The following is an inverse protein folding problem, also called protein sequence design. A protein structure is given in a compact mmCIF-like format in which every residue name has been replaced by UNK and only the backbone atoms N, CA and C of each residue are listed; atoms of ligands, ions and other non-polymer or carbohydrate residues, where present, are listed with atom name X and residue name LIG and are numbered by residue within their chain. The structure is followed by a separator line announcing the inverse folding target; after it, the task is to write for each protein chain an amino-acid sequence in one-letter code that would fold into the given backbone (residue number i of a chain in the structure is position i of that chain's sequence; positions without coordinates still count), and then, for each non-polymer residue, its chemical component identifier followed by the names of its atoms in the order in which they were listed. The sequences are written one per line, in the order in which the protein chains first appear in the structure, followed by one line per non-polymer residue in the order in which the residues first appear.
data_IF_041436867752
#
_entry.id   IF_041436867752
#
_cell.length_a   1.000
_cell.length_b   1.000
_cell.length_c   1.000
_cell.angle_alpha   90.00
_cell.angle_beta   90.00
_cell.angle_gamma   90.00
#
_symmetry.space_group_name_H-M   'P 1'
#
loop_
_entity.id
_entity.type
_entity.pdbx_description
1 polymer ?
#
# COMPACT_ATOMS: atom_id res chain seq x y z
N UNK A 1 -3.38 -15.76 22.95
CA UNK A 1 -3.24 -14.53 22.15
C UNK A 1 -4.65 -13.77 22.41
N UNK A 2 -4.18 -12.21 22.34
CA UNK A 2 -5.32 -11.39 22.84
C UNK A 2 -5.86 -11.03 21.76
N UNK A 3 -6.70 -10.48 21.75
CA UNK A 3 -8.13 -9.83 20.70
C UNK A 3 -7.29 -8.80 20.57
N UNK A 4 -7.57 -8.45 19.01
CA UNK A 4 -7.19 -6.84 19.29
C UNK A 4 -8.12 -5.99 17.79
N UNK A 5 -8.72 -5.19 18.12
CA UNK A 5 -9.67 -4.40 17.27
C UNK A 5 -9.07 -2.78 17.05
N UNK A 6 -10.04 -2.22 15.89
CA UNK A 6 -9.39 -1.03 15.27
C UNK A 6 -10.38 -0.62 14.37
N UNK A 7 -9.97 0.91 13.84
CA UNK A 7 -10.77 1.14 12.61
C UNK A 7 -9.91 1.67 11.71
N UNK A 8 -9.78 0.65 10.43
CA UNK A 8 -8.60 1.58 9.46
C UNK A 8 -8.61 3.07 9.28
N UNK A 9 -10.14 3.58 9.29
CA UNK A 9 -9.85 4.76 8.91
C UNK A 9 -9.73 6.17 10.61
N UNK A 10 -9.35 5.60 11.17
CA UNK A 10 -9.32 6.03 12.49
C UNK A 10 -7.85 6.76 12.40
N UNK A 11 -7.94 7.86 12.61
CA UNK A 11 -6.52 8.55 12.76
C UNK A 11 -5.62 8.97 11.13
N UNK A 12 -6.86 9.35 10.59
CA UNK A 12 -6.22 9.20 8.46
C UNK A 12 -5.58 9.95 8.67
N UNK A 13 -5.40 11.31 9.16
CA UNK A 13 -4.32 12.59 9.14
C UNK A 13 -2.96 12.71 9.39
N UNK A 14 -2.73 11.37 9.67
CA UNK A 14 -1.57 11.07 9.90
C UNK A 14 -0.53 11.34 8.67
N UNK A 15 -0.70 11.23 7.91
CA UNK A 15 -0.23 11.41 6.52
C UNK A 15 0.09 13.18 6.36
N UNK A 16 1.32 13.12 6.50
CA UNK A 16 1.52 14.96 6.20
C UNK A 16 2.77 15.24 5.59
N UNK A 17 2.52 16.44 4.52
CA UNK A 17 2.89 17.22 3.77
C UNK A 17 4.30 16.19 3.24
N UNK A 18 4.17 15.70 1.91
CA UNK A 18 5.55 14.75 1.66
C UNK A 18 5.95 13.43 1.83
N UNK A 19 4.83 12.94 2.95
CA UNK A 19 5.06 11.55 3.53
C UNK A 19 4.11 10.83 3.58
N UNK A 20 3.88 9.35 3.70
CA UNK A 20 2.89 8.80 3.41
C UNK A 20 3.23 8.04 4.99
N UNK A 21 1.68 7.63 5.37
CA UNK A 21 1.83 7.30 6.88
C UNK A 21 1.95 5.34 6.72
N UNK A 22 2.94 5.00 7.76
CA UNK A 22 2.87 3.59 7.12
C UNK A 22 2.76 2.87 8.60
N UNK A 23 1.66 2.29 8.85
CA UNK A 23 1.40 2.02 10.53
C UNK A 23 1.09 0.58 10.57
N UNK A 24 1.67 -0.35 11.51
CA UNK A 24 1.51 -1.65 11.31
C UNK A 24 0.14 -2.24 12.11
N UNK A 25 -0.23 -2.92 11.96
CA UNK A 25 -2.11 -3.34 12.14
C UNK A 25 -1.46 -5.06 13.41
N UNK A 26 -0.93 -5.47 12.60
CA UNK A 26 -0.52 -7.08 12.96
C UNK A 26 0.70 -7.41 12.27
N UNK A 27 1.76 -8.27 13.21
CA UNK A 27 2.41 -8.71 12.08
C UNK A 27 2.77 -10.05 12.97
N UNK A 28 3.03 -11.77 12.61
CA UNK A 28 3.82 -13.03 12.66
C UNK A 28 5.02 -13.22 11.78
N UNK A 29 5.53 -14.32 12.40
CA UNK A 29 6.34 -14.40 11.36
C UNK A 29 5.67 -15.30 10.41
N UNK A 30 6.08 -14.57 8.67
CA UNK A 30 5.54 -14.95 7.32
C UNK A 30 4.34 -14.25 6.94
N UNK A 31 3.94 -13.01 8.03
CA UNK A 31 2.57 -12.17 7.54
C UNK A 31 2.90 -10.86 8.30
N UNK A 32 2.46 -9.95 7.60
CA UNK A 32 2.40 -8.29 8.21
C UNK A 32 0.92 -7.90 7.45
N UNK A 33 0.45 -7.52 8.28
CA UNK A 33 -0.59 -6.33 8.24
C UNK A 33 -0.23 -4.76 7.91
N UNK A 34 -0.30 -4.16 7.13
CA UNK A 34 -0.01 -2.68 6.72
C UNK A 34 -1.10 -1.58 7.13
N UNK A 35 -1.38 -0.58 7.22
CA UNK A 35 -2.07 0.35 6.41
C UNK A 35 -1.31 1.47 5.93
N UNK A 36 -1.75 1.62 4.92
CA UNK A 36 -1.05 3.34 3.86
C UNK A 36 -1.74 4.20 3.98
N UNK A 37 -1.33 5.16 4.34
CA UNK A 37 -2.17 6.38 4.55
C UNK A 37 -1.49 7.60 3.38
N UNK A 38 -2.10 7.86 2.11
CA UNK A 38 -1.02 8.77 1.21
C UNK A 38 -1.80 9.74 1.16
N UNK A 39 -1.61 11.31 1.15
CA UNK A 39 -2.55 12.31 0.18
C UNK A 39 -1.19 13.22 -0.67
N UNK A 40 -1.48 12.48 -2.07
CA UNK A 40 -0.68 13.14 -2.74
C UNK A 40 0.98 12.60 -2.85
N UNK A 41 1.82 11.99 -2.48
CA UNK A 41 2.43 11.09 -2.49
C UNK A 41 2.77 10.51 -3.78
N UNK A 42 3.80 10.28 -4.19
CA UNK A 42 4.47 9.34 -5.28
C UNK A 42 5.68 8.67 -5.05
N UNK A 43 5.79 7.70 -5.74
CA UNK A 43 7.40 7.09 -5.83
C UNK A 43 8.20 8.04 -5.61
N UNK A 44 9.61 8.41 -5.61
CA UNK A 44 9.88 9.52 -6.10
C UNK A 44 10.30 8.44 -7.84
N UNK A 45 10.91 9.37 -8.77
CA UNK A 45 11.28 9.07 -10.04
C UNK A 45 12.55 7.98 -10.11
N UNK A 46 12.13 7.14 -10.76
CA UNK A 46 13.12 6.28 -11.38
C UNK A 46 13.39 5.19 -9.97
N UNK A 47 12.51 5.40 -8.83
CA UNK A 47 12.21 4.13 -7.76
C UNK A 47 11.07 3.17 -8.01
N UNK A 48 12.23 2.05 -7.93
CA UNK A 48 10.80 0.81 -8.17
C UNK A 48 11.51 -0.40 -6.75
N UNK A 49 10.28 -0.44 -5.89
CA UNK A 49 10.21 -1.26 -4.88
C UNK A 49 10.21 -2.62 -5.61
N UNK A 50 11.04 -3.18 -4.84
CA UNK A 50 11.20 -4.72 -4.88
C UNK A 50 11.36 -5.35 -4.20
N UNK A 51 10.30 -6.16 -3.58
CA UNK A 51 10.32 -6.71 -2.41
C UNK A 51 10.47 -8.34 -2.67
N UNK A 52 10.64 -8.87 -1.55
CA UNK A 52 11.14 -10.56 -1.16
C UNK A 52 9.64 -11.45 -0.71
N UNK A 53 8.73 -10.72 -0.53
CA UNK A 53 7.83 -11.25 -0.22
C UNK A 53 6.11 -10.64 -1.25
N UNK A 54 5.29 -11.31 -1.36
CA UNK A 54 4.09 -11.52 -2.07
C UNK A 54 3.39 -10.54 -0.99
N UNK A 55 2.73 -9.56 -1.58
CA UNK A 55 2.06 -8.23 -1.38
C UNK A 55 0.72 -8.65 -1.77
N UNK A 56 -0.42 -8.16 -1.04
CA UNK A 56 -1.77 -7.75 -1.86
C UNK A 56 -2.60 -6.59 -1.22
N UNK A 57 -2.79 -5.71 -2.00
CA UNK A 57 -2.52 -4.27 -1.81
C UNK A 57 -4.64 -3.99 -2.02
N UNK A 58 -5.13 -3.31 -1.32
CA UNK A 58 -6.60 -3.17 -1.53
C UNK A 58 -6.49 -1.45 -1.06
N UNK A 59 -7.10 -0.79 -1.90
CA UNK A 59 -7.32 0.31 -1.63
C UNK A 59 -9.22 0.36 -1.06
N UNK A 60 -9.08 1.17 0.15
CA UNK A 60 -10.37 1.43 1.30
C UNK A 60 -10.70 2.41 0.96
N UNK A 61 -9.85 3.53 0.69
CA UNK A 61 -10.51 4.83 0.60
C UNK A 61 -9.82 5.87 -0.27
N UNK A 62 -10.31 6.61 -0.98
CA UNK A 62 -9.45 7.28 -1.95
C UNK A 62 -8.99 6.79 -3.24
N UNK A 63 -7.79 7.18 -4.10
CA UNK A 63 -7.38 6.37 -4.90
C UNK A 63 -6.13 6.56 -5.48
N UNK A 64 -5.42 5.59 -6.48
CA UNK A 64 -3.94 5.72 -6.69
C UNK A 64 -3.74 4.85 -7.71
N UNK A 65 -2.58 5.21 -8.50
CA UNK A 65 -2.20 4.59 -9.39
C UNK A 65 -0.91 4.16 -9.77
N UNK A 66 -1.02 2.70 -9.76
CA UNK A 66 0.83 1.54 -9.70
C UNK A 66 0.76 1.81 -11.13
N UNK A 67 2.24 1.35 -11.28
CA UNK A 67 2.91 0.92 -12.37
C UNK A 67 3.92 -0.27 -12.26
N UNK A 68 4.02 -1.44 -13.13
CA UNK A 68 4.97 -2.20 -13.01
C UNK A 68 5.83 -1.80 -14.04
N UNK A 69 7.44 -2.35 -13.76
CA UNK A 69 8.38 -2.14 -14.53
C UNK A 69 8.26 -3.04 -15.56
N UNK A 70 7.87 -3.99 -15.97
CA UNK A 70 7.77 -5.05 -16.99
C UNK A 70 6.81 -4.68 -18.05
N UNK A 71 5.58 -3.70 -17.39
CA UNK A 71 4.11 -3.74 -18.31
C UNK A 71 4.05 -1.91 -18.33
N UNK A 72 3.74 -1.37 -19.96
CA UNK A 72 3.88 -0.66 -20.20
C UNK A 72 2.76 0.37 -19.68
N UNK A 73 1.53 -0.57 -19.31
CA UNK A 73 0.16 0.39 -18.75
C UNK A 73 0.30 0.80 -17.57
N UNK A 74 -0.46 1.73 -17.01
CA UNK A 74 -0.53 1.90 -15.38
C UNK A 74 -1.93 1.17 -14.84
N UNK A 75 -2.17 1.09 -13.75
CA UNK A 75 -3.41 0.65 -12.82
C UNK A 75 -3.43 1.43 -11.79
N UNK A 76 -4.76 1.95 -12.60
CA UNK A 76 -6.10 3.07 -11.46
C UNK A 76 -6.55 2.14 -10.54
N UNK A 77 -6.59 2.33 -9.30
CA UNK A 77 -7.08 1.74 -8.21
C UNK A 77 -7.96 2.74 -7.65
N UNK A 78 -9.42 2.50 -7.29
CA UNK A 78 -10.19 3.43 -6.42
C UNK A 78 -10.86 2.24 -5.59
N UNK A 79 -11.71 2.76 -4.15
CA UNK A 79 -12.18 2.27 -3.50
C UNK A 79 -12.90 1.02 -3.71
N UNK A 80 -12.21 -0.10 -2.97
CA UNK A 80 -12.69 -1.34 -3.18
C UNK A 80 -11.42 -2.02 -4.28
N UNK A 81 -10.61 -1.45 -5.15
CA UNK A 81 -9.96 -2.46 -5.77
C UNK A 81 -9.11 -2.64 -5.29
N UNK A 82 -8.50 -4.16 -5.78
CA UNK A 82 -7.23 -4.22 -4.91
C UNK A 82 -6.19 -4.85 -6.17
N UNK A 83 -5.03 -5.50 -5.68
CA UNK A 83 -4.00 -6.04 -7.00
C UNK A 83 -3.17 -6.66 -5.97
N UNK A 84 -2.51 -7.96 -6.17
CA UNK A 84 -1.34 -9.20 -5.83
C UNK A 84 -0.60 -9.12 -6.46
N UNK A 85 0.50 -8.39 -5.47
CA UNK A 85 1.41 -8.22 -6.53
C UNK A 85 2.69 -9.38 -5.98
N UNK A 86 3.44 -9.84 -7.01
CA UNK A 86 4.38 -10.82 -6.74
C UNK A 86 5.51 -10.90 -5.94
N UNK A 87 5.80 -11.54 -5.46
CA UNK A 87 7.32 -10.97 -5.10
C UNK A 87 8.12 -11.00 -6.22
N UNK A 88 9.35 -9.86 -5.78
CA UNK A 88 9.98 -9.41 -6.95
C UNK A 88 9.18 -8.72 -8.20
N UNK A 89 8.09 -8.25 -8.20
CA UNK A 89 7.65 -7.96 -9.49
C UNK A 89 8.08 -6.19 -8.92
N UNK A 90 8.76 -5.38 -9.66
CA UNK A 90 9.03 -4.11 -9.52
C UNK A 90 7.66 -3.45 -9.45
N UNK A 91 7.64 -2.18 -8.95
CA UNK A 91 6.65 -1.32 -8.92
C UNK A 91 6.69 -0.25 -8.05
N UNK A 92 5.95 0.85 -8.55
CA UNK A 92 6.24 1.94 -8.14
C UNK A 92 4.52 2.64 -8.16
N UNK A 93 4.12 3.88 -6.62
CA UNK A 93 3.15 4.45 -6.82
C UNK A 93 3.63 5.67 -7.82
N UNK A 94 2.85 5.85 -8.74
CA UNK A 94 2.60 6.46 -9.79
C UNK A 94 2.15 7.91 -8.85
N UNK A 95 0.87 7.95 -8.24
CA UNK A 95 0.29 8.73 -8.32
C UNK A 95 -0.86 8.64 -6.93
N UNK A 96 -1.30 9.82 -6.11
CA UNK A 96 -2.06 9.13 -5.26
C UNK A 96 -3.02 10.57 -5.06
N UNK A 97 -4.36 10.60 -4.72
CA UNK A 97 -5.30 11.76 -4.79
C UNK A 97 -4.93 12.91 -4.13
N UNK A 98 -4.37 14.15 -4.30
CA UNK A 98 -3.71 15.41 -3.19
C UNK A 98 -4.94 15.78 -2.73
N UNK A 99 -6.02 15.28 -3.32
CA UNK A 99 -7.01 16.25 -2.68
C UNK A 99 -8.18 15.61 -1.53
N UNK A 100 -7.64 14.26 -1.11
CA UNK A 100 -8.11 13.47 0.06
C UNK A 100 -7.52 12.36 0.38
N UNK A 101 -7.34 11.93 1.72
CA UNK A 101 -7.01 10.86 1.79
C UNK A 101 -6.68 9.71 0.96
N UNK A 102 -5.82 8.66 0.74
CA UNK A 102 -6.17 7.22 0.50
C UNK A 102 -5.47 6.58 1.46
N UNK A 103 -6.61 5.40 2.06
CA UNK A 103 -6.37 4.18 2.52
C UNK A 103 -6.31 2.86 2.35
N UNK A 104 -5.47 2.63 2.26
CA UNK A 104 -4.55 1.24 2.00
C UNK A 104 -4.54 0.67 2.96
N UNK A 105 -5.03 -0.98 2.56
CA UNK A 105 -4.62 -2.11 3.18
C UNK A 105 -3.46 -2.76 2.49
N UNK A 106 -2.59 -3.38 3.31
CA UNK A 106 -1.43 -4.13 2.49
C UNK A 106 -1.21 -5.42 3.35
N UNK A 107 -2.08 -6.45 3.13
CA UNK A 107 -1.15 -7.59 3.88
C UNK A 107 -0.21 -8.19 2.28
N UNK A 108 0.93 -8.52 3.74
CA UNK A 108 1.96 -9.19 2.96
C UNK A 108 2.16 -10.52 3.53
N UNK A 109 2.44 -11.28 2.13
CA UNK A 109 2.84 -12.93 2.91
C UNK A 109 4.30 -13.01 2.73
N UNK A 110 4.83 -13.03 3.69
CA UNK A 110 6.32 -13.18 4.21
C UNK A 110 7.13 -14.63 3.68
N UNK A 111 8.45 -14.41 2.78
CA UNK A 111 8.52 -15.94 2.65
C UNK A 111 8.40 -16.89 3.21
N UNK A 112 8.01 -18.18 3.23
CA UNK A 112 7.97 -18.84 3.99
C UNK A 112 9.27 -20.48 3.88
N UNK A 113 9.97 -19.37 2.82
CA UNK A 113 11.00 -20.38 2.52
C UNK A 113 12.62 -20.00 2.28
#
# INVERSE_FOLDING_TARGET
MTVRAGNLFGDVSAASAGQEAFREIFSRPGLKIERIVSQGQASPPEFWYDQAWNEWVIVLKGSATLQFEDEPATWALGEGDYVFIPARKRHRVEWTDPQRPTVCGSPSILSER
#
